data_IF_076678216630
#
_entry.id   IF_076678216630
#
_cell.length_a   1.000
_cell.length_b   1.000
_cell.length_c   1.000
_cell.angle_alpha   90.00
_cell.angle_beta   90.00
_cell.angle_gamma   90.00
#
_symmetry.space_group_name_H-M   'P 1'
#
loop_
_entity.id
_entity.type
_entity.pdbx_description
1 polymer ?
#
# COMPACT_ATOMS: atom_id res chain seq x y z
N UNK A 1 4.76 -5.30 -20.00
CA UNK A 1 4.51 -5.47 -19.14
C UNK A 1 4.46 -3.80 -17.74
N UNK A 2 3.63 -3.83 -17.58
CA UNK A 2 3.91 -2.72 -16.21
C UNK A 2 3.76 -3.18 -14.85
N UNK A 3 4.30 -2.43 -13.97
CA UNK A 3 4.26 -2.68 -12.36
C UNK A 3 3.65 -2.77 -11.68
N UNK A 4 2.67 -3.15 -11.16
CA UNK A 4 1.86 -3.37 -10.06
C UNK A 4 2.59 -2.95 -8.48
N UNK A 5 2.02 -2.33 -8.04
CA UNK A 5 3.02 -2.08 -6.30
C UNK A 5 1.42 -2.97 -5.57
N UNK A 6 2.03 -3.65 -4.18
CA UNK A 6 1.37 -4.16 -3.30
C UNK A 6 1.72 -3.98 -2.21
N UNK A 7 1.09 -3.00 -1.41
CA UNK A 7 0.79 -2.77 0.24
C UNK A 7 0.68 -3.92 0.69
N UNK A 8 1.38 -3.99 2.11
CA UNK A 8 0.99 -5.39 2.74
C UNK A 8 0.26 -4.98 4.36
N UNK A 9 -0.85 -5.93 4.46
CA UNK A 9 -2.00 -5.69 5.64
C UNK A 9 -2.10 -6.79 6.48
N UNK A 10 -2.84 -6.57 7.63
CA UNK A 10 -3.78 -7.90 7.99
C UNK A 10 -4.37 -7.99 7.66
N UNK A 11 -5.14 -8.64 7.65
CA UNK A 11 -6.98 -8.99 7.60
C UNK A 11 -6.96 -9.56 9.00
N UNK A 12 -7.94 -8.92 9.51
CA UNK A 12 -9.01 -9.63 10.49
C UNK A 12 -10.67 -9.39 10.67
N UNK A 13 -11.19 -10.11 10.76
CA UNK A 13 -12.74 -10.76 10.50
C UNK A 13 -13.22 -10.50 12.34
N UNK A 14 -14.09 -9.97 12.53
CA UNK A 14 -15.12 -9.79 14.12
C UNK A 14 -15.28 -11.52 14.52
N UNK A 15 -15.21 -11.57 15.63
CA UNK A 15 -15.38 -13.12 16.48
C UNK A 15 -16.28 -12.65 17.25
N UNK A 16 -17.67 -13.26 16.84
CA UNK A 16 -18.82 -12.82 17.59
C UNK A 16 -19.17 -14.34 19.33
N UNK A 17 -18.35 -15.03 18.72
CA UNK A 17 -18.69 -16.22 19.61
C UNK A 17 -17.47 -16.67 20.75
N UNK A 18 -16.46 -15.74 20.60
CA UNK A 18 -15.31 -16.07 21.17
C UNK A 18 -15.11 -14.45 22.03
N UNK A 19 -14.39 -15.03 23.35
CA UNK A 19 -13.61 -13.84 24.13
C UNK A 19 -12.75 -13.13 23.53
N UNK A 20 -12.33 -12.99 22.26
CA UNK A 20 -11.41 -12.60 21.46
C UNK A 20 -12.28 -12.00 20.43
N UNK A 21 -12.39 -10.21 20.74
CA UNK A 21 -13.02 -9.47 19.61
C UNK A 21 -12.93 -10.14 17.92
N UNK A 22 -11.19 -10.05 18.09
CA UNK A 22 -10.87 -10.05 16.64
C UNK A 22 -10.20 -11.44 16.11
N UNK A 23 -9.87 -11.87 15.19
CA UNK A 23 -9.53 -13.31 14.96
C UNK A 23 -8.68 -12.88 13.22
N UNK A 24 -7.76 -13.42 13.02
CA UNK A 24 -7.73 -14.09 11.60
C UNK A 24 -8.67 -14.69 11.16
N UNK A 25 -8.98 -14.77 9.58
CA UNK A 25 -9.63 -15.39 8.82
C UNK A 25 -8.71 -16.53 8.31
N UNK A 26 -9.33 -17.70 8.16
CA UNK A 26 -9.09 -19.24 7.45
C UNK A 26 -10.01 -19.15 6.20
N UNK A 27 -9.54 -20.31 5.52
CA UNK A 27 -10.10 -20.69 3.92
C UNK A 27 -11.36 -21.01 4.38
N UNK A 28 -12.03 -21.54 5.39
CA UNK A 28 -13.57 -21.93 5.06
C UNK A 28 -14.68 -20.33 5.37
N UNK A 29 -13.32 -19.07 5.61
CA UNK A 29 -14.58 -17.46 5.69
C UNK A 29 -14.86 -17.75 4.16
N UNK A 30 -13.94 -17.84 3.30
CA UNK A 30 -13.86 -17.39 1.84
C UNK A 30 -14.47 -18.80 0.93
N UNK A 31 -15.12 -18.32 -0.35
CA UNK A 31 -15.66 -18.59 -1.41
C UNK A 31 -14.58 -19.42 -2.05
N UNK A 32 -14.73 -20.80 -2.88
CA UNK A 32 -14.00 -21.02 -3.59
C UNK A 32 -13.68 -20.44 -4.87
N UNK A 33 -14.69 -20.21 -5.11
CA UNK A 33 -15.13 -19.10 -6.54
C UNK A 33 -15.95 -18.52 -6.29
N UNK A 34 -16.00 -16.89 -6.66
CA UNK A 34 -17.05 -16.55 -6.94
C UNK A 34 -17.34 -15.15 -8.26
N UNK A 35 -18.14 -15.29 -8.94
CA UNK A 35 -18.34 -14.08 -9.93
C UNK A 35 -19.51 -13.35 -9.37
N UNK A 36 -19.34 -11.70 -9.87
CA UNK A 36 -20.54 -11.54 -9.20
C UNK A 36 -20.31 -10.10 -9.14
N UNK A 37 -21.53 -9.94 -9.87
CA UNK A 37 -21.80 -7.91 -9.88
C UNK A 37 -22.23 -6.97 -8.43
N UNK A 38 -21.88 -5.96 -7.99
CA UNK A 38 -22.04 -5.51 -6.90
C UNK A 38 -22.80 -3.77 -6.91
N UNK A 39 -23.78 -3.51 -6.97
CA UNK A 39 -24.35 -2.13 -7.34
C UNK A 39 -23.39 -1.15 -6.27
N UNK A 40 -22.75 -0.20 -7.02
CA UNK A 40 -21.85 0.72 -6.04
C UNK A 40 -22.49 2.12 -6.20
N UNK A 41 -22.30 3.20 -5.34
CA UNK A 41 -22.80 4.23 -5.16
C UNK A 41 -22.56 5.15 -6.32
N UNK A 42 -21.70 4.81 -6.92
CA UNK A 42 -20.94 5.32 -8.14
C UNK A 42 -20.83 4.52 -9.43
N UNK A 43 -21.88 3.76 -9.73
CA UNK A 43 -21.67 2.36 -10.49
C UNK A 43 -21.95 1.20 -10.53
N UNK A 44 -20.86 0.37 -11.36
CA UNK A 44 -21.02 -0.87 -10.43
C UNK A 44 -19.80 -1.26 -10.48
N UNK A 45 -19.48 -2.60 -9.74
CA UNK A 45 -18.36 -3.55 -9.47
C UNK A 45 -18.86 -4.72 -9.69
N UNK A 46 -17.44 -5.39 -10.33
CA UNK A 46 -17.76 -6.88 -10.97
C UNK A 46 -16.52 -7.41 -9.68
N UNK A 47 -17.00 -8.32 -9.03
CA UNK A 47 -16.15 -9.04 -8.23
C UNK A 47 -15.81 -10.40 -8.23
N UNK A 48 -14.58 -10.61 -8.53
CA UNK A 48 -14.03 -12.41 -8.80
C UNK A 48 -13.54 -12.37 -7.94
N UNK A 49 -13.64 -14.11 -6.91
CA UNK A 49 -12.83 -14.05 -6.14
C UNK A 49 -12.02 -15.69 -6.54
N UNK A 50 -11.08 -15.99 -5.92
CA UNK A 50 -10.86 -17.90 -6.06
C UNK A 50 -9.81 -17.99 -5.46
N UNK A 51 -10.03 -19.08 -4.48
CA UNK A 51 -9.22 -19.76 -3.35
C UNK A 51 -8.53 -20.44 -4.07
N UNK A 52 -6.88 -20.42 -4.20
CA UNK A 52 -6.34 -21.55 -4.26
C UNK A 52 -4.91 -21.82 -3.35
N UNK A 53 -4.93 -23.13 -3.34
CA UNK A 53 -3.93 -23.27 -2.56
C UNK A 53 -4.16 -22.77 -1.58
N UNK A 54 -2.76 -21.80 -1.08
CA UNK A 54 -2.96 -21.59 0.56
C UNK A 54 -3.16 -20.06 0.60
N UNK A 55 -3.94 -19.50 -0.49
CA UNK A 55 -4.49 -18.18 -0.51
C UNK A 55 -5.56 -17.68 -1.28
N UNK A 56 -6.19 -16.58 -1.39
CA UNK A 56 -7.37 -16.34 -2.01
C UNK A 56 -7.00 -14.96 -2.35
N UNK A 57 -7.83 -15.01 -3.59
CA UNK A 57 -7.43 -13.61 -4.85
C UNK A 57 -8.37 -13.01 -5.01
N UNK A 58 -8.56 -11.39 -5.23
CA UNK A 58 -9.26 -10.79 -5.27
C UNK A 58 -8.98 -9.95 -6.47
N UNK A 59 -10.16 -10.04 -7.64
CA UNK A 59 -10.12 -8.97 -8.38
C UNK A 59 -11.40 -7.85 -8.72
N UNK A 60 -11.23 -6.83 -8.22
CA UNK A 60 -12.52 -6.04 -8.63
C UNK A 60 -12.27 -4.95 -9.70
N UNK A 61 -13.16 -5.09 -10.24
CA UNK A 61 -12.96 -4.11 -11.91
C UNK A 61 -14.31 -3.16 -10.92
N UNK A 62 -13.96 -2.13 -11.52
CA UNK A 62 -15.34 -0.80 -10.99
C UNK A 62 -15.38 0.00 -12.03
N UNK A 63 -16.15 0.72 -12.47
CA UNK A 63 -17.16 1.88 -13.21
C UNK A 63 -18.10 2.78 -13.02
N UNK A 64 -18.37 3.96 -13.39
CA UNK A 64 -19.32 4.46 -13.44
C UNK A 64 -20.02 5.07 -14.85
N UNK A 65 -21.25 4.85 -15.12
CA UNK A 65 -21.54 5.50 -16.14
C UNK A 65 -21.46 7.14 -16.73
N UNK A 66 -20.96 7.76 -15.65
CA UNK A 66 -20.70 9.14 -15.23
C UNK A 66 -19.16 9.68 -15.63
N UNK A 67 -18.56 10.48 -15.85
CA UNK A 67 -19.04 11.15 -17.07
C UNK A 67 -18.97 10.30 -18.70
N UNK A 68 -20.06 10.46 -19.30
CA UNK A 68 -20.17 10.02 -20.65
C UNK A 68 -20.38 11.30 -21.60
N UNK A 69 -19.63 11.39 -22.59
CA UNK A 69 -19.79 12.30 -23.48
C UNK A 69 -20.87 11.69 -24.49
N UNK A 70 -21.38 12.72 -25.21
CA UNK A 70 -22.56 12.45 -26.74
C UNK A 70 -21.71 11.89 -27.47
N UNK A 71 -20.54 12.39 -28.02
CA UNK A 71 -19.55 12.46 -28.94
C UNK A 71 -18.17 11.73 -28.51
N UNK A 72 -17.65 11.09 -29.40
CA UNK A 72 -16.04 10.82 -29.25
C UNK A 72 -15.60 10.97 -30.71
N UNK A 73 -14.57 11.38 -30.62
CA UNK A 73 -13.38 11.53 -31.95
C UNK A 73 -12.74 10.24 -32.36
N UNK A 74 -12.72 9.82 -33.47
CA UNK A 74 -11.57 8.64 -34.11
C UNK A 74 -10.43 9.11 -34.00
N UNK A 75 -9.23 8.45 -33.31
CA UNK A 75 -8.16 9.08 -33.37
C UNK A 75 -7.29 9.25 -35.00
N UNK A 76 -7.56 8.27 -35.50
CA UNK A 76 -7.12 8.41 -36.83
C UNK A 76 -7.28 8.93 -38.05
N UNK A 77 -9.10 8.61 -38.20
CA UNK A 77 -10.06 10.01 -38.98
C UNK A 77 -10.25 11.08 -38.61
N UNK A 78 -9.35 11.64 -37.22
CA UNK A 78 -10.50 12.86 -36.89
C UNK A 78 -11.85 13.06 -37.38
N UNK A 79 -12.92 12.57 -37.56
CA UNK A 79 -14.03 11.93 -37.32
C UNK A 79 -14.79 11.84 -36.19
N UNK A 80 -15.54 13.06 -35.56
CA UNK A 80 -17.09 13.03 -35.10
C UNK A 80 -18.16 12.02 -35.17
N UNK A 81 -18.11 11.42 -33.93
CA UNK A 81 -19.40 10.31 -33.95
C UNK A 81 -20.38 10.23 -32.60
N UNK A 82 -21.46 10.53 -32.88
CA UNK A 82 -21.77 9.46 -31.53
C UNK A 82 -21.18 8.65 -30.69
N UNK A 83 -21.04 8.86 -29.57
CA UNK A 83 -20.82 7.68 -28.60
C UNK A 83 -22.05 6.20 -28.45
N UNK A 84 -21.00 5.40 -29.45
CA UNK A 84 -21.79 4.21 -28.86
C UNK A 84 -22.07 3.62 -27.88
N UNK A 85 -21.30 3.78 -26.63
CA UNK A 85 -22.09 3.52 -25.17
C UNK A 85 -23.40 4.17 -24.83
N UNK A 86 -24.15 3.04 -24.45
CA UNK A 86 -25.45 3.89 -24.16
C UNK A 86 -25.48 4.16 -22.38
N UNK A 87 -26.63 5.05 -22.25
CA UNK A 87 -26.42 5.82 -21.16
C UNK A 87 -26.23 5.07 -19.72
N UNK A 88 -26.86 3.63 -19.60
CA UNK A 88 -26.72 2.55 -18.93
C UNK A 88 -25.73 1.79 -18.93
N UNK A 89 -24.93 2.18 -19.58
CA UNK A 89 -23.46 0.94 -20.27
C UNK A 89 -22.45 1.94 -19.05
N UNK A 90 -21.53 1.01 -18.30
CA UNK A 90 -20.79 1.25 -17.51
C UNK A 90 -19.34 0.64 -18.39
N UNK A 91 -18.19 1.43 -18.24
CA UNK A 91 -17.07 0.87 -18.67
C UNK A 91 -16.32 0.44 -17.76
N UNK A 92 -16.25 -1.04 -16.89
CA UNK A 92 -14.91 -1.17 -15.98
C UNK A 92 -13.56 -1.17 -15.82
N UNK A 93 -13.43 0.32 -16.11
CA UNK A 93 -12.08 0.83 -15.69
C UNK A 93 -10.73 1.00 -15.16
N UNK A 94 -11.44 0.51 -13.67
CA UNK A 94 -10.41 0.77 -12.47
C UNK A 94 -10.56 -0.86 -11.73
N UNK A 95 -9.63 -0.97 -11.75
CA UNK A 95 -8.79 -2.16 -11.13
C UNK A 95 -8.70 -2.17 -9.74
N UNK A 96 -8.78 -3.21 -9.07
CA UNK A 96 -8.08 -3.38 -7.62
C UNK A 96 -8.02 -4.58 -7.55
N UNK A 97 -6.89 -5.33 -6.80
CA UNK A 97 -6.02 -6.73 -6.86
C UNK A 97 -5.66 -6.95 -5.01
N UNK A 98 -6.52 -7.87 -4.90
CA UNK A 98 -6.16 -8.46 -3.63
C UNK A 98 -5.34 -9.91 -3.31
N UNK A 99 -4.66 -10.11 -2.62
CA UNK A 99 -4.67 -11.59 -2.32
C UNK A 99 -4.01 -11.66 -0.82
N UNK A 100 -4.88 -12.77 -0.39
CA UNK A 100 -4.62 -12.79 0.97
C UNK A 100 -3.75 -14.23 1.38
N UNK A 101 -2.77 -14.66 1.95
CA UNK A 101 -1.98 -15.48 2.38
C UNK A 101 -2.45 -16.28 4.26
N UNK A 102 -3.19 -17.46 3.85
CA UNK A 102 -2.86 -18.42 4.88
C UNK A 102 -2.05 -18.52 5.63
N UNK A 103 -0.98 -18.87 5.17
CA UNK A 103 -0.11 -19.30 6.04
C UNK A 103 0.69 -18.33 7.02
N UNK A 104 0.69 -16.73 6.59
CA UNK A 104 1.42 -15.76 7.17
C UNK A 104 0.37 -14.93 7.76
N UNK A 105 -0.61 -15.04 7.33
CA UNK A 105 -2.09 -14.21 7.92
C UNK A 105 -1.75 -12.52 7.08
N UNK A 106 -1.82 -12.82 5.78
CA UNK A 106 -0.80 -11.04 5.42
C UNK A 106 -2.02 -11.04 3.75
N UNK A 107 -2.19 -9.90 3.71
CA UNK A 107 -3.25 -9.22 2.76
C UNK A 107 -2.26 -8.10 2.20
N UNK A 108 -2.31 -8.51 0.52
CA UNK A 108 -1.77 -7.94 -0.36
C UNK A 108 -2.61 -6.90 -1.41
N UNK A 109 -2.11 -5.52 -1.02
CA UNK A 109 -3.24 -4.64 -1.60
C UNK A 109 -2.62 -3.75 -2.97
N UNK A 110 -3.02 -3.74 -3.78
CA UNK A 110 -2.75 -3.06 -4.78
C UNK A 110 -2.80 -1.65 -5.04
N UNK A 111 -3.79 -1.08 -4.18
CA UNK A 111 -4.00 0.42 -4.06
C UNK A 111 -4.09 0.92 -2.64
N UNK A 112 -3.59 1.55 -1.89
CA UNK A 112 -4.05 1.78 -0.62
C UNK A 112 -5.39 2.43 -0.36
N UNK A 113 -4.85 3.31 -1.32
CA UNK A 113 -6.30 4.18 -1.10
C UNK A 113 -8.11 3.54 -1.39
N UNK A 114 -7.58 2.78 -1.98
CA UNK A 114 -9.12 1.72 -1.87
C UNK A 114 -9.29 0.53 0.07
N UNK A 115 -8.55 1.07 0.48
CA UNK A 115 -8.49 -0.02 1.71
C UNK A 115 -10.01 -0.42 2.22
N UNK A 116 -10.76 0.54 2.61
CA UNK A 116 -12.13 0.93 3.54
C UNK A 116 -12.76 0.46 2.30
N UNK A 117 -13.01 0.35 1.13
CA UNK A 117 -13.59 0.21 -0.03
C UNK A 117 -13.41 -1.26 -0.20
N UNK A 118 -12.14 -1.94 -0.06
CA UNK A 118 -11.93 -3.04 0.04
C UNK A 118 -13.35 -4.25 1.31
N UNK A 119 -12.67 -3.54 2.53
CA UNK A 119 -13.41 -3.96 3.50
C UNK A 119 -15.08 -3.79 3.39
N UNK A 120 -15.30 -2.57 2.42
CA UNK A 120 -17.25 -3.00 2.33
C UNK A 120 -17.51 -3.83 1.32
N UNK A 121 -16.53 -4.17 0.57
CA UNK A 121 -16.75 -5.33 -0.64
C UNK A 121 -16.69 -6.58 0.27
N UNK A 122 -15.96 -6.96 0.83
CA UNK A 122 -16.07 -8.28 1.69
C UNK A 122 -16.75 -8.86 2.48
N UNK A 123 -17.25 -7.40 3.30
CA UNK A 123 -18.28 -7.80 3.59
C UNK A 123 -19.74 -7.70 3.38
N UNK A 124 -19.76 -7.13 2.09
CA UNK A 124 -21.05 -7.23 0.91
C UNK A 124 -20.99 -8.94 0.36
N UNK A 125 -19.90 -9.37 0.71
CA UNK A 125 -19.68 -10.88 -0.12
C UNK A 125 -19.78 -11.56 0.98
N UNK A 126 -19.14 -11.90 1.96
CA UNK A 126 -19.04 -12.53 3.21
C UNK A 126 -20.11 -12.68 3.76
N UNK A 127 -20.35 -11.46 4.41
CA UNK A 127 -21.19 -10.91 5.38
C UNK A 127 -20.18 -11.06 6.84
N UNK A 128 -19.49 -10.52 6.85
CA UNK A 128 -18.99 -10.80 8.17
C UNK A 128 -18.05 -9.55 8.14
N UNK A 129 -17.81 -8.51 9.58
CA UNK A 129 -16.92 -7.33 9.80
C UNK A 129 -15.29 -7.74 9.50
N UNK A 130 -14.90 -7.17 8.77
CA UNK A 130 -13.46 -7.32 8.45
C UNK A 130 -12.96 -6.00 8.23
N UNK A 131 -11.88 -6.01 8.74
CA UNK A 131 -10.84 -4.85 9.06
C UNK A 131 -9.43 -4.94 8.81
N UNK A 132 -8.51 -3.88 7.76
CA UNK A 132 -7.13 -4.30 7.22
C UNK A 132 -6.41 -3.46 8.62
N UNK A 133 -5.62 -4.01 9.01
CA UNK A 133 -4.60 -3.22 9.84
C UNK A 133 -3.56 -3.12 9.55
N UNK A 134 -2.66 -2.11 9.72
CA UNK A 134 -1.09 -1.86 9.48
C UNK A 134 -0.62 -3.06 10.19
N UNK A 135 1.12 -3.79 10.22
CA UNK A 135 1.66 -4.02 10.51
C UNK A 135 2.79 -3.28 11.33
N UNK A 136 2.23 -3.24 12.28
CA UNK A 136 2.81 -2.54 13.77
C UNK A 136 4.11 -3.41 13.95
N UNK A 137 5.24 -2.86 13.46
CA UNK A 137 6.33 -3.32 13.97
C UNK A 137 7.31 -2.40 15.07
N UNK A 138 7.69 -2.94 16.00
CA UNK A 138 8.61 -2.18 16.98
C UNK A 138 9.82 -1.29 15.96
N UNK A 139 10.18 -0.14 16.95
CA UNK A 139 11.41 0.55 16.01
C UNK A 139 12.08 -0.44 15.96
N UNK A 140 12.93 -1.54 16.97
CA UNK A 140 13.81 -2.14 17.20
C UNK A 140 13.91 -3.06 15.61
N UNK A 141 12.67 -4.11 15.21
CA UNK A 141 12.53 -4.30 14.46
C UNK A 141 12.52 -3.75 12.94
N UNK A 142 12.20 -2.78 12.62
CA UNK A 142 12.21 -1.75 11.73
C UNK A 142 13.63 -1.94 11.67
N UNK A 143 14.65 -1.24 12.69
CA UNK A 143 16.12 -1.39 12.11
C UNK A 143 16.67 -2.62 12.07
N UNK A 144 16.16 -3.72 12.59
CA UNK A 144 16.81 -5.07 11.98
C UNK A 144 16.45 -5.50 10.76
N UNK A 145 15.61 -4.90 10.41
CA UNK A 145 15.19 -5.21 8.48
C UNK A 145 15.86 -4.54 7.47
N UNK A 146 15.67 -3.32 7.77
CA UNK A 146 16.30 -2.49 6.97
C UNK A 146 18.05 -2.57 6.46
N UNK A 147 17.77 -2.84 5.42
CA UNK A 147 19.63 -2.72 4.57
C UNK A 147 20.24 -1.92 4.19
N UNK A 148 19.22 -0.80 3.50
CA UNK A 148 19.58 0.43 2.56
C UNK A 148 18.46 1.42 2.89
N UNK A 149 18.55 2.79 3.11
CA UNK A 149 17.95 3.53 3.35
C UNK A 149 17.75 4.60 1.94
N UNK A 150 16.73 5.09 1.59
CA UNK A 150 16.49 5.78 0.36
C UNK A 150 15.72 7.05 0.89
N UNK A 151 14.63 7.83 1.35
CA UNK A 151 14.82 8.82 2.04
C UNK A 151 14.19 8.59 3.76
N UNK A 152 14.89 9.85 4.15
CA UNK A 152 14.09 9.74 5.29
C UNK A 152 13.57 11.65 5.94
N UNK A 153 12.74 11.43 6.35
CA UNK A 153 11.61 12.93 6.40
C UNK A 153 11.21 13.08 7.84
N UNK A 154 11.76 14.27 8.19
CA UNK A 154 10.68 14.62 9.65
C UNK A 154 10.40 15.96 9.82
N UNK A 155 9.36 16.20 10.87
CA UNK A 155 9.83 17.57 11.14
C UNK A 155 9.98 17.99 12.58
N UNK A 156 10.81 18.40 13.07
CA UNK A 156 11.44 19.17 14.10
C UNK A 156 10.84 20.39 14.69
N UNK A 157 10.01 20.36 15.72
CA UNK A 157 10.20 21.71 16.66
C UNK A 157 11.17 22.28 17.73
N UNK A 158 11.96 21.29 17.51
CA UNK A 158 12.86 22.17 18.56
C UNK A 158 14.42 21.43 17.75
N UNK A 159 14.80 22.19 18.03
CA UNK A 159 16.81 22.47 18.55
C UNK A 159 17.35 20.88 18.11
N UNK A 160 16.98 20.04 17.05
CA UNK A 160 17.94 19.06 16.58
C UNK A 160 19.75 19.14 16.69
N UNK A 161 19.55 20.13 16.53
CA UNK A 161 21.03 21.63 16.41
C UNK A 161 20.79 22.28 18.13
N UNK A 162 20.55 21.99 19.03
CA UNK A 162 21.00 22.57 20.16
C UNK A 162 21.85 22.42 21.02
N UNK A 163 22.63 21.45 20.71
CA UNK A 163 23.14 20.77 21.39
C UNK A 163 24.82 21.68 20.55
N UNK A 164 24.59 22.05 19.25
CA UNK A 164 25.64 22.24 18.41
C UNK A 164 25.42 23.67 18.35
N UNK A 165 26.07 24.78 18.91
CA UNK A 165 26.08 26.07 18.60
C UNK A 165 26.62 26.30 17.32
N UNK A 166 27.54 25.79 16.51
CA UNK A 166 27.74 25.88 15.26
C UNK A 166 26.81 25.94 14.00
N UNK A 167 26.17 24.50 14.21
CA UNK A 167 24.83 24.40 13.50
C UNK A 167 23.71 25.53 13.74
N UNK A 168 23.14 25.52 14.87
CA UNK A 168 22.38 26.52 15.07
C UNK A 168 22.37 27.92 14.57
N UNK A 169 23.92 28.76 14.81
CA UNK A 169 24.66 29.83 14.07
C UNK A 169 24.30 29.87 12.69
N UNK A 170 24.52 28.82 11.58
CA UNK A 170 24.74 28.45 10.66
C UNK A 170 23.60 28.50 9.65
N UNK A 171 22.36 27.92 10.85
CA UNK A 171 20.95 27.93 10.30
C UNK A 171 20.41 29.13 10.41
N UNK A 172 20.35 30.07 11.58
CA UNK A 172 20.37 31.41 11.51
C UNK A 172 21.11 32.16 10.75
N UNK A 173 22.29 32.19 10.72
CA UNK A 173 22.50 32.80 9.32
C UNK A 173 22.29 32.60 8.14
N UNK A 174 21.79 31.33 7.54
CA UNK A 174 21.31 30.97 6.32
C UNK A 174 19.55 31.58 5.97
N UNK A 175 18.70 31.39 7.21
CA UNK A 175 17.47 31.50 7.37
C UNK A 175 17.05 33.35 7.59
N UNK A 176 17.58 34.09 8.58
CA UNK A 176 18.12 35.42 9.37
C UNK A 176 16.60 34.73 10.69
N UNK A 177 16.19 33.58 10.94
CA UNK A 177 15.17 33.53 11.93
C UNK A 177 16.16 33.33 13.02
N UNK A 178 15.05 33.74 14.22
CA UNK A 178 16.18 33.92 15.48
C UNK A 178 15.07 32.93 16.48
N UNK A 179 14.23 32.99 16.06
CA UNK A 179 12.72 32.02 17.00
C UNK A 179 12.71 30.65 17.00
N UNK A 180 12.12 30.09 17.22
CA UNK A 180 11.32 28.57 17.35
C UNK A 180 11.17 28.26 15.94
N UNK A 181 11.50 27.97 15.06
CA UNK A 181 11.19 27.36 13.68
C UNK A 181 10.96 25.55 13.84
N UNK A 182 9.80 25.57 12.57
CA UNK A 182 9.36 24.34 12.37
C UNK A 182 10.49 23.96 11.48
N UNK A 183 11.49 23.06 11.75
CA UNK A 183 12.15 22.29 10.17
C UNK A 183 12.28 20.99 10.08
N UNK A 184 11.56 21.52 8.35
CA UNK A 184 11.44 19.97 7.86
C UNK A 184 12.64 19.68 7.20
N UNK A 185 13.11 18.41 7.32
CA UNK A 185 13.86 17.57 6.56
C UNK A 185 13.46 16.83 6.04
N UNK A 186 14.49 16.58 4.62
CA UNK A 186 13.95 15.20 3.89
C UNK A 186 15.20 15.23 3.18
N UNK A 187 15.82 14.65 3.34
CA UNK A 187 17.18 13.63 3.10
C UNK A 187 16.89 12.15 2.10
N UNK A 188 17.44 12.51 0.60
CA UNK A 188 16.85 11.50 -0.36
C UNK A 188 18.18 11.33 -0.94
N UNK A 189 18.80 9.83 -1.03
CA UNK A 189 19.59 9.46 -1.96
C UNK A 189 19.23 8.59 -2.65
N UNK A 190 20.11 8.13 -3.38
CA UNK A 190 20.24 6.92 -4.53
C UNK A 190 20.99 6.13 -4.29
N UNK A 191 21.98 6.60 -3.11
CA UNK A 191 23.46 5.72 -3.38
C UNK A 191 22.72 4.39 -2.22
N UNK A 192 23.59 3.49 -3.38
CA UNK A 192 22.65 1.79 -2.80
C UNK A 192 23.72 1.24 -1.70
N UNK A 193 24.49 2.51 -0.95
CA UNK A 193 25.84 2.29 -0.35
C UNK A 193 25.19 2.93 1.55
N UNK A 194 24.51 3.98 1.37
CA UNK A 194 24.02 4.65 2.87
C UNK A 194 23.06 4.03 3.05
N UNK A 195 23.92 4.01 4.50
CA UNK A 195 23.12 3.15 5.42
C UNK A 195 23.45 3.94 6.91
N UNK A 196 22.63 4.66 6.96
CA UNK A 196 22.66 6.10 8.53
C UNK A 196 21.70 5.44 9.82
N UNK A 197 22.52 4.26 9.49
CA UNK A 197 21.05 2.91 10.56
C UNK A 197 21.74 3.65 12.29
N UNK A 198 23.03 4.48 12.50
CA UNK A 198 23.32 4.79 13.90
C UNK A 198 22.57 6.28 13.58
N UNK A 199 22.69 6.72 12.52
CA UNK A 199 21.74 8.26 12.34
C UNK A 199 19.84 7.97 12.92
N UNK A 200 19.81 6.78 12.32
CA UNK A 200 18.33 6.40 12.40
C UNK A 200 17.96 5.89 13.52
N UNK A 201 18.78 4.89 14.27
CA UNK A 201 18.85 4.52 15.59
C UNK A 201 18.61 5.52 16.54
N UNK A 202 19.52 6.75 16.25
CA UNK A 202 19.53 7.66 17.49
C UNK A 202 17.84 8.70 17.29
N UNK A 203 17.67 8.80 16.24
CA UNK A 203 16.26 9.87 15.81
C UNK A 203 15.24 9.10 16.46
N UNK A 204 14.88 7.49 16.21
CA UNK A 204 14.09 6.87 16.23
C UNK A 204 14.46 6.49 17.86
N UNK A 205 15.26 6.19 18.54
CA UNK A 205 15.14 6.35 20.32
C UNK A 205 14.88 7.32 21.06
N UNK A 206 15.58 8.61 20.26
CA UNK A 206 15.34 9.73 21.11
C UNK A 206 14.12 10.73 20.53
N UNK A 207 12.97 10.22 19.69
CA UNK A 207 12.12 10.70 19.25
C UNK A 207 11.44 11.62 20.19
N UNK A 208 11.16 11.50 21.45
CA UNK A 208 10.98 12.52 21.86
C UNK A 208 11.55 13.69 22.32
N UNK A 209 12.89 13.50 22.70
CA UNK A 209 13.69 14.20 22.80
C UNK A 209 14.14 15.57 21.86
N UNK A 210 14.04 15.44 20.31
CA UNK A 210 14.19 15.82 19.46
C UNK A 210 12.65 16.32 19.13
N UNK A 211 11.43 16.36 19.69
CA UNK A 211 10.11 16.45 19.45
C UNK A 211 9.65 16.20 17.98
N UNK A 212 10.17 15.39 17.16
CA UNK A 212 9.85 14.92 16.14
C UNK A 212 8.29 14.51 15.75
N UNK A 213 8.32 14.88 14.36
CA UNK A 213 6.65 14.74 14.05
C UNK A 213 6.65 14.23 13.06
N UNK A 214 6.20 13.50 11.98
CA UNK A 214 5.71 13.12 10.70
C UNK A 214 7.35 12.12 10.59
N UNK A 215 8.10 11.52 10.95
CA UNK A 215 9.10 10.80 10.84
C UNK A 215 8.83 9.97 10.13
N UNK A 216 8.77 9.65 8.75
CA UNK A 216 9.11 8.84 7.66
C UNK A 216 10.62 8.38 7.24
N UNK A 217 10.80 6.97 7.43
CA UNK A 217 11.78 6.77 6.49
C UNK A 217 11.51 5.32 5.60
N UNK A 218 12.24 5.51 4.15
CA UNK A 218 11.82 4.47 3.33
C UNK A 218 13.48 4.31 3.10
N UNK A 219 13.10 2.79 2.45
CA UNK A 219 14.37 1.68 2.11
C UNK A 219 13.88 0.58 2.02
N UNK A 220 15.01 -0.29 1.41
CA UNK A 220 15.11 -1.81 1.34
C UNK A 220 15.65 -2.69 2.42
N UNK A 221 14.66 -3.70 2.96
CA UNK A 221 15.46 -4.76 3.52
C UNK A 221 16.24 -5.58 2.18
N UNK A 222 16.60 -7.17 2.53
CA UNK A 222 17.04 -8.06 2.10
C UNK A 222 16.14 -8.13 0.27
N UNK A 223 17.05 -8.46 -0.89
CA UNK A 223 16.49 -8.78 -2.22
C UNK A 223 15.55 -7.81 -2.58
N UNK A 224 15.62 -6.55 -2.32
CA UNK A 224 15.13 -5.24 -2.48
C UNK A 224 13.72 -4.80 -2.25
N UNK A 225 13.22 -5.45 -1.06
CA UNK A 225 11.65 -5.44 -0.52
C UNK A 225 11.50 -3.94 0.09
N UNK A 226 10.80 -2.60 -0.40
CA UNK A 226 10.61 -1.67 -0.42
C UNK A 226 10.40 -1.94 1.24
N UNK A 227 10.60 -1.11 2.29
CA UNK A 227 10.51 -0.79 3.44
C UNK A 227 10.00 0.55 3.77
N UNK A 228 8.74 1.05 4.69
CA UNK A 228 8.94 2.49 4.84
C UNK A 228 8.06 2.04 6.54
N UNK A 229 8.47 3.04 7.46
CA UNK A 229 8.04 3.35 8.60
C UNK A 229 7.79 5.09 8.51
N UNK A 230 6.59 4.83 9.14
CA UNK A 230 6.23 6.32 9.63
C UNK A 230 5.68 5.99 11.34
N UNK A 231 5.67 7.07 11.86
CA UNK A 231 5.56 6.97 13.13
C UNK A 231 3.98 6.15 13.37
N UNK A 232 3.17 6.33 12.90
CA UNK A 232 1.75 5.68 12.40
C UNK A 232 2.11 4.34 11.92
N UNK A 233 2.90 4.21 11.13
CA UNK A 233 1.97 3.08 10.79
C UNK A 233 3.71 2.05 10.05
N UNK A 234 4.11 0.75 9.62
CA UNK A 234 4.97 0.23 8.95
C UNK A 234 4.27 -0.48 8.04
N UNK A 235 5.02 0.38 6.55
CA UNK A 235 4.26 -0.71 5.08
C UNK A 235 5.08 -1.19 4.57
N UNK A 236 4.89 -2.37 4.38
CA UNK A 236 5.49 -3.29 3.23
C UNK A 236 4.81 -3.17 1.81
N UNK A 237 5.93 -2.91 0.72
CA UNK A 237 5.46 -3.37 -0.63
C UNK A 237 6.12 -4.23 -1.47
N UNK A 238 5.50 -4.80 -1.95
CA UNK A 238 6.25 -5.11 -3.15
C UNK A 238 5.67 -5.42 -4.72
N UNK A 239 6.86 -5.61 -5.72
CA UNK A 239 6.01 -4.96 -7.02
C UNK A 239 6.04 -6.32 -7.53
N UNK A 240 4.92 -6.58 -8.35
CA UNK A 240 4.94 -7.63 -9.87
C UNK A 240 5.06 -7.45 -11.11
N UNK A 241 5.29 -8.20 -11.56
CA UNK A 241 5.29 -7.11 -12.85
C UNK A 241 4.43 -8.02 -14.03
N UNK A 242 3.33 -6.84 -14.78
CA UNK A 242 2.23 -7.93 -15.45
C UNK A 242 1.74 -7.42 -16.54
N UNK A 243 0.96 -8.00 -17.62
CA UNK A 243 0.64 -7.64 -18.80
C UNK A 243 -0.69 -6.46 -18.56
N UNK A 244 -0.69 -5.74 -20.05
CA UNK A 244 -1.84 -4.82 -20.11
C UNK A 244 -2.40 -5.83 -21.30
N UNK A 245 -3.62 -5.79 -21.18
CA UNK A 245 -4.56 -6.11 -21.94
C UNK A 245 -5.30 -4.37 -23.15
N UNK A 246 -5.43 -3.70 -23.83
CA UNK A 246 -6.47 -2.99 -23.47
C UNK A 246 -6.30 -1.86 -22.67
N UNK A 247 -5.23 -1.56 -22.16
CA UNK A 247 -5.12 -0.30 -21.47
C UNK A 247 -5.47 -0.91 -19.98
N UNK A 248 -6.52 -2.48 -19.29
CA UNK A 248 -6.08 -3.47 -17.87
C UNK A 248 -5.13 -4.12 -18.04
N UNK A 249 -4.96 -4.57 -16.73
CA UNK A 249 -3.90 -5.50 -16.63
C UNK A 249 -4.97 -6.67 -16.71
N UNK A 250 -4.50 -7.73 -17.12
CA UNK A 250 -4.49 -9.14 -17.14
C UNK A 250 -4.64 -9.79 -15.67
N UNK A 251 -5.60 -10.33 -15.66
CA UNK A 251 -6.42 -10.73 -14.41
C UNK A 251 -5.51 -11.57 -13.86
N UNK A 252 -5.09 -13.19 -14.45
CA UNK A 252 -5.21 -13.91 -14.84
C UNK A 252 -3.29 -14.26 -14.68
N UNK A 253 -2.66 -13.22 -15.37
CA UNK A 253 -0.86 -12.88 -14.94
C UNK A 253 -0.83 -12.04 -13.63
N UNK A 254 -1.54 -11.04 -13.46
CA UNK A 254 -1.54 -10.44 -12.27
C UNK A 254 -1.62 -11.55 -11.06
N UNK A 255 -2.87 -12.65 -11.10
CA UNK A 255 -2.65 -13.67 -10.26
C UNK A 255 -1.76 -14.54 -9.80
N UNK A 256 -1.21 -15.02 -11.12
CA UNK A 256 -0.08 -16.03 -11.47
C UNK A 256 1.17 -14.94 -10.58
N UNK A 257 1.02 -14.23 -11.02
CA UNK A 257 2.97 -13.31 -10.77
C UNK A 257 2.56 -13.12 -9.29
N UNK A 258 1.71 -12.29 -8.30
CA UNK A 258 1.41 -12.55 -7.25
C UNK A 258 2.30 -13.31 -6.04
N UNK A 259 1.39 -14.87 -6.68
CA UNK A 259 1.58 -15.72 -5.89
C UNK A 259 2.88 -16.41 -5.86
N UNK A 260 3.61 -16.02 -7.42
CA UNK A 260 4.85 -16.25 -7.22
C UNK A 260 5.85 -15.94 -6.26
N UNK A 261 5.80 -14.09 -6.32
CA UNK A 261 6.66 -13.69 -5.50
C UNK A 261 5.75 -13.80 -4.30
N UNK A 262 5.18 -14.02 -3.74
CA UNK A 262 4.60 -14.64 -2.30
C UNK A 262 5.55 -16.01 -1.62
N UNK A 263 5.65 -17.03 -2.61
CA UNK A 263 5.85 -17.97 -2.88
C UNK A 263 8.09 -17.82 -2.77
N UNK A 264 8.24 -17.02 -3.38
CA UNK A 264 9.74 -17.14 -3.43
C UNK A 264 10.29 -16.27 -2.08
N UNK A 265 9.47 -15.23 -1.84
CA UNK A 265 9.47 -14.14 -0.39
C UNK A 265 9.63 -15.26 0.80
N UNK A 266 8.43 -16.14 0.83
CA UNK A 266 8.75 -17.03 1.81
C UNK A 266 9.91 -18.51 1.81
N UNK A 267 10.03 -18.43 0.94
CA UNK A 267 11.37 -19.60 0.85
C UNK A 267 12.31 -19.24 1.11
N UNK A 268 12.59 -17.90 0.56
CA UNK A 268 14.17 -17.29 1.15
C UNK A 268 13.99 -16.53 2.39
N UNK A 269 12.80 -16.78 3.35
CA UNK A 269 12.66 -16.51 4.99
C UNK A 269 13.15 -17.72 5.38
N UNK A 270 13.22 -19.13 4.73
CA UNK A 270 13.15 -20.55 5.56
C UNK A 270 14.74 -20.79 5.15
N UNK A 271 15.70 -20.24 4.44
CA UNK A 271 17.25 -20.32 3.85
C UNK A 271 17.79 -19.55 5.54
#
# INVERSE_FOLDING_TARGET
MAIITFSIWRLIKENKNSGLRWEYPNKEDFPEELDKDLDSPKGMEHVLVRKEGDGVFFAIESGSAEPRDDFVIDINSKEKRENPRKETEIELLKQLFVYYDFKTNLLYLSDIRFRKHFEDIIHKIIGNNYILKGIYKEKAAFLEIIKTVEEIKFVTQNDLFSADSKKKTALVDLTGVTDDIDLTLDIKTNSHRFRPLKFLKELMEEEDKYALSGLLIRGKADKGLECIYNQENFIRKINISAEKISGKFDVEDVRKNIQREIKELANDRAK
#
